data_IF_240510520192
#
_entry.id   IF_240510520192
#
_cell.length_a   1.000
_cell.length_b   1.000
_cell.length_c   1.000
_cell.angle_alpha   90.00
_cell.angle_beta   90.00
_cell.angle_gamma   90.00
#
_symmetry.space_group_name_H-M   'P 1'
#
loop_
_entity.id
_entity.type
_entity.pdbx_description
1 polymer ?
#
# COMPACT_ATOMS: atom_id res chain seq x y z
N UNK A 1 -11.03 -10.72 -23.61
CA UNK A 1 -9.60 -10.96 -23.77
C UNK A 1 -9.06 -9.77 -24.26
N UNK A 2 -8.75 -8.92 -22.97
CA UNK A 2 -7.96 -7.51 -23.49
C UNK A 2 -6.34 -7.93 -23.90
N UNK A 3 -5.82 -7.32 -24.46
CA UNK A 3 -4.64 -8.00 -24.85
C UNK A 3 -3.91 -6.88 -24.32
N UNK A 4 -2.79 -7.84 -23.08
CA UNK A 4 -1.75 -7.08 -22.62
C UNK A 4 -1.17 -6.70 -23.16
N UNK A 5 -1.07 -5.26 -23.67
CA UNK A 5 -0.19 -4.18 -24.35
C UNK A 5 1.31 -4.38 -23.47
N UNK A 6 2.11 -5.31 -24.70
CA UNK A 6 3.67 -5.53 -23.74
C UNK A 6 4.23 -3.88 -24.28
N UNK A 7 4.87 -3.73 -22.54
CA UNK A 7 6.15 -2.75 -22.66
C UNK A 7 6.87 -2.49 -23.76
N UNK A 8 7.37 -3.18 -24.28
CA UNK A 8 7.93 -4.11 -25.63
C UNK A 8 8.08 -2.77 -26.80
N UNK A 9 6.97 -2.66 -27.12
CA UNK A 9 6.60 -1.93 -28.71
C UNK A 9 6.71 -0.11 -28.22
N UNK A 10 6.30 0.27 -26.89
CA UNK A 10 6.35 1.69 -26.71
C UNK A 10 7.89 2.09 -26.75
N UNK A 11 8.55 1.11 -25.72
CA UNK A 11 10.23 0.93 -25.39
C UNK A 11 11.10 1.19 -26.50
N UNK A 12 10.91 -0.20 -27.56
CA UNK A 12 11.49 0.15 -29.01
C UNK A 12 11.36 0.78 -29.58
N UNK A 13 10.07 1.53 -29.87
CA UNK A 13 9.63 2.86 -30.78
C UNK A 13 10.65 3.94 -30.25
N UNK A 14 10.53 4.36 -28.72
CA UNK A 14 11.03 5.21 -28.05
C UNK A 14 12.98 5.38 -28.35
N UNK A 15 13.30 4.43 -27.95
CA UNK A 15 14.60 3.69 -28.46
C UNK A 15 15.33 4.04 -29.77
N UNK A 16 14.21 3.56 -30.61
CA UNK A 16 14.68 3.41 -32.21
C UNK A 16 14.24 5.58 -32.24
N UNK A 17 14.02 5.94 -32.26
CA UNK A 17 13.66 7.55 -32.12
C UNK A 17 14.99 8.15 -31.85
N UNK A 18 15.07 7.60 -30.15
CA UNK A 18 16.45 8.84 -29.61
C UNK A 18 17.51 8.37 -30.60
N UNK A 19 17.75 7.27 -30.90
CA UNK A 19 19.10 6.67 -31.84
C UNK A 19 18.91 7.81 -33.19
N UNK A 20 17.79 7.75 -33.81
CA UNK A 20 17.59 8.33 -34.90
C UNK A 20 17.57 9.83 -35.23
N UNK A 21 17.30 10.62 -33.25
CA UNK A 21 17.93 11.56 -33.71
C UNK A 21 19.24 12.00 -33.05
N UNK A 22 19.62 11.38 -32.72
CA UNK A 22 21.33 11.37 -32.28
C UNK A 22 22.03 11.03 -33.43
N UNK A 23 21.87 9.76 -34.50
CA UNK A 23 22.49 10.05 -35.59
C UNK A 23 22.20 10.85 -36.30
N UNK A 24 21.36 11.84 -36.64
CA UNK A 24 20.72 13.52 -37.59
C UNK A 24 21.54 14.24 -36.78
N UNK A 25 21.51 14.68 -35.32
CA UNK A 25 22.37 15.64 -34.51
C UNK A 25 23.91 14.84 -34.92
N UNK A 26 24.54 13.99 -35.21
CA UNK A 26 25.68 13.78 -35.97
C UNK A 26 25.77 14.30 -37.26
N UNK A 27 25.44 13.94 -38.01
CA UNK A 27 25.39 13.73 -39.60
C UNK A 27 25.26 15.63 -39.89
N UNK A 28 24.43 16.01 -38.53
CA UNK A 28 24.05 17.67 -38.95
C UNK A 28 25.42 18.48 -38.67
N UNK A 29 25.62 18.19 -37.20
CA UNK A 29 27.27 18.33 -36.85
C UNK A 29 28.40 18.26 -37.63
N UNK A 30 28.51 17.26 -38.23
CA UNK A 30 29.79 16.78 -39.16
C UNK A 30 29.25 17.70 -40.74
N UNK A 31 28.19 17.40 -41.25
CA UNK A 31 27.79 18.38 -42.68
C UNK A 31 28.25 20.19 -42.33
N UNK A 32 27.80 20.71 -40.88
CA UNK A 32 27.98 21.83 -40.49
C UNK A 32 29.43 22.35 -40.52
N UNK A 33 30.40 21.26 -39.98
CA UNK A 33 31.73 21.17 -40.13
C UNK A 33 32.49 21.30 -41.23
N UNK A 34 31.90 20.39 -42.36
CA UNK A 34 32.43 20.14 -43.64
C UNK A 34 32.16 21.73 -44.04
N UNK A 35 30.92 22.02 -44.14
CA UNK A 35 30.57 23.42 -45.04
C UNK A 35 30.55 24.80 -44.56
N UNK A 36 32.20 24.87 -43.85
CA UNK A 36 31.96 25.88 -42.88
C UNK A 36 32.93 27.36 -43.93
N UNK A 37 32.13 28.13 -44.04
CA UNK A 37 32.52 29.66 -44.63
C UNK A 37 31.92 30.07 -43.68
N UNK A 38 33.29 31.09 -43.00
CA UNK A 38 32.68 31.44 -42.09
C UNK A 38 32.14 32.94 -42.04
N UNK A 39 30.84 32.42 -42.38
CA UNK A 39 29.75 33.73 -42.71
C UNK A 39 28.72 33.55 -40.59
N UNK A 40 28.80 34.54 -40.09
CA UNK A 40 28.08 34.79 -39.01
C UNK A 40 26.26 34.49 -39.64
N UNK A 41 25.75 33.79 -40.04
CA UNK A 41 24.54 33.34 -40.58
C UNK A 41 25.21 31.99 -40.40
N UNK A 42 26.29 31.39 -40.67
CA UNK A 42 26.28 29.82 -40.37
C UNK A 42 26.23 29.37 -39.29
N UNK A 43 26.61 30.50 -38.56
CA UNK A 43 26.56 30.21 -36.64
C UNK A 43 25.29 30.56 -36.21
N UNK A 44 24.24 31.32 -36.53
CA UNK A 44 23.68 31.15 -36.13
C UNK A 44 22.70 30.22 -36.84
N UNK A 45 22.50 30.05 -37.92
CA UNK A 45 21.03 28.84 -38.22
C UNK A 45 22.15 27.31 -37.80
N UNK A 46 23.67 27.13 -37.82
CA UNK A 46 24.22 26.05 -36.27
C UNK A 46 23.01 26.05 -35.11
N UNK A 47 23.36 27.25 -34.35
CA UNK A 47 23.46 27.42 -32.96
C UNK A 47 21.43 26.45 -33.16
N UNK A 48 20.68 27.72 -33.96
CA UNK A 48 19.24 27.38 -34.09
C UNK A 48 18.59 26.01 -34.42
N UNK A 49 19.62 25.42 -35.32
CA UNK A 49 19.45 23.47 -35.72
C UNK A 49 19.95 22.80 -33.97
N UNK A 50 20.80 23.24 -33.71
CA UNK A 50 21.06 22.45 -32.45
C UNK A 50 20.34 22.40 -31.04
N UNK A 51 19.97 23.60 -31.30
CA UNK A 51 18.39 24.14 -30.34
C UNK A 51 17.28 23.29 -30.27
N UNK A 52 16.97 23.09 -31.72
CA UNK A 52 15.93 22.19 -32.63
C UNK A 52 15.39 20.88 -32.00
N UNK A 53 17.09 20.82 -32.58
CA UNK A 53 17.14 18.88 -32.30
C UNK A 53 17.21 18.76 -30.92
N UNK A 54 17.88 19.14 -29.62
CA UNK A 54 17.90 19.13 -28.19
C UNK A 54 16.48 19.26 -27.94
N UNK A 55 15.91 20.08 -28.24
CA UNK A 55 14.03 20.32 -27.56
C UNK A 55 13.39 18.89 -28.04
N UNK A 56 14.23 18.86 -29.53
CA UNK A 56 13.20 17.15 -29.88
C UNK A 56 13.45 16.08 -29.44
N UNK A 57 14.93 15.85 -28.82
CA UNK A 57 15.55 14.90 -27.82
C UNK A 57 14.48 14.79 -26.24
N UNK A 58 14.30 16.33 -26.02
CA UNK A 58 14.07 16.46 -24.45
C UNK A 58 12.73 15.98 -24.80
N UNK A 59 11.50 15.98 -25.48
CA UNK A 59 10.50 15.63 -25.91
C UNK A 59 10.64 14.59 -26.11
N UNK A 60 11.04 13.73 -26.97
CA UNK A 60 10.96 12.12 -27.47
C UNK A 60 11.26 11.22 -25.45
N UNK A 61 11.82 11.78 -24.34
CA UNK A 61 12.61 11.57 -23.94
C UNK A 61 11.28 11.73 -22.53
N UNK A 62 10.49 12.92 -22.78
CA UNK A 62 9.76 12.86 -21.41
C UNK A 62 8.52 12.62 -22.19
N UNK A 63 8.26 12.33 -23.50
CA UNK A 63 7.35 11.25 -24.27
C UNK A 63 6.96 10.16 -23.55
N UNK A 64 8.30 9.61 -23.95
CA UNK A 64 8.64 7.94 -23.43
C UNK A 64 8.47 7.68 -22.25
N UNK A 65 9.47 8.60 -21.41
CA UNK A 65 8.31 8.57 -19.78
C UNK A 65 7.41 8.50 -19.14
N UNK A 66 6.49 9.17 -19.78
CA UNK A 66 5.25 9.47 -19.63
C UNK A 66 4.06 8.55 -19.81
N UNK A 67 4.40 7.67 -21.40
CA UNK A 67 4.35 6.15 -21.56
C UNK A 67 4.68 5.01 -20.81
N UNK A 68 5.78 5.12 -20.61
CA UNK A 68 6.09 3.52 -19.36
C UNK A 68 5.51 4.04 -18.06
N UNK A 69 5.16 5.79 -17.77
CA UNK A 69 4.19 5.10 -16.42
C UNK A 69 2.52 5.21 -16.69
N UNK A 70 2.00 5.61 -17.86
CA UNK A 70 0.91 4.96 -18.24
C UNK A 70 0.56 3.40 -18.41
N UNK A 71 1.87 2.59 -18.86
CA UNK A 71 1.56 1.42 -19.37
C UNK A 71 1.80 0.85 -17.86
N UNK A 72 2.68 0.66 -17.14
CA UNK A 72 2.86 0.66 -15.68
C UNK A 72 1.73 0.79 -14.84
N UNK A 73 0.67 2.06 -15.13
CA UNK A 73 0.04 2.04 -13.98
C UNK A 73 -1.86 1.08 -14.56
N UNK A 74 -1.39 1.22 -15.91
CA UNK A 74 -2.81 0.77 -16.44
C UNK A 74 -2.37 -1.06 -16.46
N UNK A 75 -0.94 -1.60 -16.23
CA UNK A 75 -0.68 -3.22 -16.01
C UNK A 75 -1.28 -3.00 -14.33
N UNK A 76 -0.45 -2.41 -13.81
CA UNK A 76 -1.18 -2.18 -12.20
C UNK A 76 -2.74 -2.33 -11.96
N UNK A 77 -3.70 -1.79 -11.88
CA UNK A 77 -4.89 -1.82 -12.17
C UNK A 77 -5.49 -2.86 -13.21
N UNK A 78 -5.09 -3.30 -14.37
CA UNK A 78 -5.76 -4.59 -14.46
C UNK A 78 -5.24 -5.80 -13.98
N UNK A 79 -3.54 -5.62 -13.25
CA UNK A 79 -3.67 -7.12 -12.40
C UNK A 79 -4.21 -7.30 -11.31
N UNK A 80 -4.47 -5.75 -10.71
CA UNK A 80 -5.57 -5.63 -9.38
C UNK A 80 -6.61 -6.02 -9.58
N UNK A 81 -7.58 -5.95 -11.03
CA UNK A 81 -8.61 -6.80 -10.87
C UNK A 81 -8.82 -7.71 -11.29
N UNK A 82 -8.11 -8.67 -12.04
CA UNK A 82 -7.45 -10.11 -12.00
C UNK A 82 -7.63 -10.62 -10.52
N UNK A 83 -6.60 -9.96 -9.81
CA UNK A 83 -6.72 -10.71 -8.53
C UNK A 83 -7.88 -10.69 -7.96
N UNK A 84 -8.84 -9.46 -7.29
CA UNK A 84 -9.68 -9.04 -7.13
C UNK A 84 -10.69 -10.28 -7.46
N UNK A 85 -10.95 -10.57 -8.95
CA UNK A 85 -11.96 -11.39 -9.69
C UNK A 85 -11.19 -12.90 -9.29
N UNK A 86 -10.12 -13.06 -9.15
CA UNK A 86 -9.94 -14.65 -8.36
C UNK A 86 -10.20 -14.72 -6.94
N UNK A 87 -9.79 -13.69 -5.90
CA UNK A 87 -9.87 -13.53 -4.56
C UNK A 87 -11.92 -13.92 -4.41
N UNK A 88 -12.72 -13.25 -5.78
CA UNK A 88 -14.31 -13.23 -4.97
C UNK A 88 -14.64 -14.95 -5.91
N UNK A 89 -14.40 -15.03 -6.58
CA UNK A 89 -14.46 -16.37 -7.14
C UNK A 89 -14.71 -17.72 -6.56
N UNK A 90 -13.23 -17.59 -6.00
CA UNK A 90 -13.00 -19.06 -4.88
C UNK A 90 -13.64 -19.11 -3.82
N UNK A 91 -14.45 -18.36 -3.27
CA UNK A 91 -14.97 -18.56 -2.12
C UNK A 91 -16.73 -18.35 -2.80
N UNK A 92 -16.89 -17.65 -3.41
CA UNK A 92 -18.39 -17.94 -4.29
C UNK A 92 -18.64 -19.80 -5.13
N UNK A 93 -17.25 -19.92 -5.37
CA UNK A 93 -17.37 -21.43 -5.91
C UNK A 93 -18.00 -22.02 -4.40
N UNK A 94 -17.56 -22.29 -3.86
CA UNK A 94 -17.20 -22.62 -2.30
C UNK A 94 -18.47 -22.95 -1.74
N UNK A 95 -18.90 -21.76 -1.57
CA UNK A 95 -20.33 -21.52 -1.19
C UNK A 95 -21.61 -22.31 -2.28
N UNK A 96 -21.37 -22.02 -3.42
CA UNK A 96 -22.45 -22.79 -4.40
C UNK A 96 -21.92 -24.28 -4.36
N UNK A 97 -20.97 -24.76 -4.16
CA UNK A 97 -20.89 -26.19 -4.33
C UNK A 97 -21.30 -26.82 -2.67
N UNK A 98 -21.16 -25.93 -1.44
CA UNK A 98 -21.45 -26.42 -0.32
C UNK A 98 -23.44 -26.72 -0.40
N UNK A 99 -23.74 -25.68 -0.79
CA UNK A 99 -25.42 -25.00 -0.93
C UNK A 99 -25.87 -26.39 -2.32
N UNK A 100 -25.29 -26.54 -3.17
CA UNK A 100 -25.54 -27.42 -4.10
C UNK A 100 -25.76 -28.92 -3.23
N UNK A 101 -24.48 -29.09 -2.59
CA UNK A 101 -24.15 -30.60 -2.15
C UNK A 101 -25.53 -30.90 -0.91
N UNK A 102 -25.57 -29.78 -0.28
CA UNK A 102 -26.81 -29.71 0.89
C UNK A 102 -28.00 -30.02 -0.08
N UNK A 103 -28.60 -29.70 -1.29
CA UNK A 103 -30.42 -29.33 -1.82
C UNK A 103 -29.96 -30.94 -2.88
N UNK A 104 -28.87 -31.41 -3.10
CA UNK A 104 -29.09 -32.35 -4.05
C UNK A 104 -28.67 -34.04 -3.12
N UNK A 105 -27.93 -34.03 -1.92
CA UNK A 105 -27.97 -35.23 -0.76
C UNK A 105 -28.65 -34.71 0.50
N UNK A 106 -28.51 -36.13 1.39
CA UNK A 106 -28.98 -35.63 2.56
C UNK A 106 -27.55 -35.65 2.79
N UNK A 107 -27.66 -34.55 3.61
CA UNK A 107 -26.50 -34.46 4.93
C UNK A 107 -26.77 -34.98 6.07
N UNK A 108 -25.51 -35.58 6.77
CA UNK A 108 -25.76 -35.97 8.16
C UNK A 108 -25.83 -34.44 9.21
N UNK A 109 -26.81 -34.63 10.23
CA UNK A 109 -26.44 -32.96 11.69
C UNK A 109 -24.88 -32.47 11.38
N UNK A 110 -23.62 -33.27 11.28
CA UNK A 110 -22.37 -32.96 11.73
C UNK A 110 -21.97 -32.10 10.50
N UNK A 111 -22.06 -32.74 9.37
CA UNK A 111 -21.67 -32.50 8.15
C UNK A 111 -22.51 -31.00 7.81
N UNK A 112 -23.42 -30.61 8.03
CA UNK A 112 -24.87 -29.73 7.68
C UNK A 112 -23.89 -28.83 8.94
N UNK A 113 -23.35 -28.94 9.81
CA UNK A 113 -22.83 -27.97 11.21
C UNK A 113 -21.76 -27.62 10.47
N UNK A 114 -20.60 -28.26 9.84
CA UNK A 114 -19.34 -28.50 9.07
C UNK A 114 -19.55 -27.13 7.85
N UNK A 115 -20.66 -27.41 6.76
CA UNK A 115 -20.69 -27.12 5.58
C UNK A 115 -21.34 -25.70 5.79
N UNK A 116 -22.14 -25.12 7.57
CA UNK A 116 -22.93 -23.96 7.57
C UNK A 116 -21.79 -22.80 8.15
N UNK A 117 -20.54 -23.72 8.93
CA UNK A 117 -19.40 -22.83 9.94
C UNK A 117 -18.31 -21.98 8.21
N UNK A 118 -18.53 -23.39 7.42
CA UNK A 118 -17.47 -23.19 6.41
C UNK A 118 -17.67 -21.68 5.46
N UNK A 119 -19.54 -22.16 4.97
CA UNK A 119 -19.90 -21.19 4.53
C UNK A 119 -19.67 -19.37 4.98
N UNK A 120 -19.80 -19.72 6.48
CA UNK A 120 -19.88 -18.48 7.03
C UNK A 120 -18.66 -17.87 7.12
N UNK A 121 -17.32 -18.83 7.11
CA UNK A 121 -16.40 -18.18 7.29
C UNK A 121 -15.88 -17.70 5.49
N UNK A 122 -16.69 -18.47 4.62
CA UNK A 122 -16.41 -17.59 3.40
C UNK A 122 -17.60 -16.31 2.84
N UNK A 123 -18.43 -15.89 4.17
CA UNK A 123 -19.29 -14.70 3.71
C UNK A 123 -18.22 -13.72 4.66
N UNK A 124 -17.74 -13.92 5.40
CA UNK A 124 -16.88 -13.34 6.40
C UNK A 124 -15.46 -12.43 5.45
N UNK A 125 -14.99 -13.58 5.15
CA UNK A 125 -13.96 -13.51 3.75
C UNK A 125 -14.59 -12.10 3.06
N UNK A 126 -15.63 -12.80 2.00
CA UNK A 126 -15.81 -11.62 1.09
C UNK A 126 -16.19 -10.36 1.68
N UNK A 127 -17.13 -10.17 2.59
CA UNK A 127 -16.96 -8.95 3.55
C UNK A 127 -15.66 -7.99 3.70
N UNK A 128 -14.85 -8.85 4.24
CA UNK A 128 -13.68 -8.36 4.96
C UNK A 128 -12.90 -7.86 3.26
N UNK A 129 -13.09 -8.62 2.03
CA UNK A 129 -12.71 -8.23 1.05
C UNK A 129 -13.14 -7.25 0.26
N UNK A 130 -14.60 -6.75 0.31
CA UNK A 130 -15.65 -5.73 0.17
C UNK A 130 -15.02 -4.17 0.92
N UNK A 131 -14.51 -4.25 2.31
CA UNK A 131 -14.48 -3.39 3.28
C UNK A 131 -12.41 -2.91 2.46
N UNK A 132 -12.19 -4.11 2.45
CA UNK A 132 -10.75 -3.63 1.70
C UNK A 132 -10.26 -2.71 0.55
N UNK A 133 -11.68 -3.17 -0.66
CA UNK A 133 -11.67 -2.65 -1.81
C UNK A 133 -12.19 -1.16 -1.68
N UNK A 134 -13.07 -0.85 -0.38
CA UNK A 134 -13.83 0.61 -0.52
C UNK A 134 -12.49 1.28 0.15
N UNK A 135 -12.12 0.94 1.44
CA UNK A 135 -11.10 1.63 1.66
C UNK A 135 -9.73 1.99 0.59
N UNK A 136 -9.38 1.13 -0.22
CA UNK A 136 -8.47 1.32 -1.72
C UNK A 136 -9.43 2.29 -2.53
N UNK A 137 -10.30 2.36 -2.34
CA UNK A 137 -11.02 3.16 -3.54
C UNK A 137 -11.07 4.55 -2.94
N UNK A 138 -11.17 4.90 -1.16
CA UNK A 138 -11.61 5.99 -0.53
C UNK A 138 -9.99 6.74 -0.42
N UNK A 139 -8.54 5.63 -0.74
CA UNK A 139 -7.86 6.41 -0.60
C UNK A 139 -7.40 7.15 -1.82
N UNK A 140 -7.65 6.26 -3.10
CA UNK A 140 -7.64 6.61 -4.52
C UNK A 140 -8.42 7.74 -4.60
N UNK A 141 -9.13 8.36 -4.13
CA UNK A 141 -10.55 9.29 -4.36
C UNK A 141 -9.52 10.48 -3.60
N UNK A 142 -9.09 10.46 -2.33
CA UNK A 142 -8.36 11.23 -1.64
C UNK A 142 -7.41 12.08 -1.87
N UNK A 143 -7.14 12.04 -3.79
CA UNK A 143 -6.54 13.12 -4.63
C UNK A 143 -7.24 14.91 -4.30
N UNK A 144 -8.66 14.89 -3.97
CA UNK A 144 -9.23 15.77 -3.29
C UNK A 144 -8.19 16.83 -1.96
N UNK A 145 -7.93 17.28 -1.44
CA UNK A 145 -7.85 18.29 -0.20
C UNK A 145 -8.89 17.53 0.81
N UNK A 146 -7.98 16.50 1.68
CA UNK A 146 -9.16 16.41 2.34
C UNK A 146 -8.23 17.20 3.44
N UNK A 147 -9.15 18.27 4.22
CA UNK A 147 -8.50 19.24 5.36
C UNK A 147 -7.30 18.10 6.38
N UNK A 148 -6.33 18.67 6.45
CA UNK A 148 -5.85 18.09 7.91
C UNK A 148 -6.21 18.19 9.03
N UNK A 149 -6.87 17.27 9.83
CA UNK A 149 -7.58 17.64 11.06
C UNK A 149 -6.83 17.04 12.21
N UNK A 150 -6.75 17.88 13.01
CA UNK A 150 -6.51 18.01 14.58
C UNK A 150 -7.06 16.68 15.41
N UNK A 151 -6.61 16.07 16.04
CA UNK A 151 -7.40 14.80 16.88
C UNK A 151 -6.31 13.68 17.39
N UNK A 152 -7.21 13.37 18.47
CA UNK A 152 -6.48 12.43 19.25
C UNK A 152 -6.24 11.39 19.03
N UNK A 153 -4.42 11.22 18.58
CA UNK A 153 -4.17 9.81 18.21
C UNK A 153 -4.18 8.96 19.24
N UNK A 154 -4.23 8.72 20.34
CA UNK A 154 -4.50 7.95 21.48
C UNK A 154 -5.93 7.42 21.62
N UNK A 155 -6.84 8.02 21.44
CA UNK A 155 -8.39 7.78 21.39
C UNK A 155 -8.05 7.09 20.37
N UNK A 156 -8.17 7.50 18.79
CA UNK A 156 -8.30 6.53 17.78
C UNK A 156 -7.50 5.21 17.72
N UNK A 157 -6.52 4.95 18.57
CA UNK A 157 -6.14 3.44 18.90
C UNK A 157 -6.56 2.84 19.80
N UNK A 158 -7.45 3.04 20.99
CA UNK A 158 -8.11 2.86 21.79
C UNK A 158 -9.45 2.45 20.83
N UNK A 159 -10.13 3.42 19.91
CA UNK A 159 -11.29 2.87 19.59
C UNK A 159 -10.64 1.82 18.37
N UNK A 160 -9.53 1.84 17.66
CA UNK A 160 -9.58 0.83 16.57
C UNK A 160 -9.54 -0.16 17.19
N UNK A 161 -8.98 -0.55 18.60
CA UNK A 161 -8.43 -1.59 19.85
C UNK A 161 -9.78 -2.38 19.76
N UNK A 162 -10.59 -1.68 20.30
CA UNK A 162 -12.10 -1.59 20.58
C UNK A 162 -12.84 -2.49 19.77
N UNK A 163 -13.16 -1.63 18.50
CA UNK A 163 -14.24 -2.09 17.27
C UNK A 163 -12.72 -3.64 17.02
N UNK A 164 -12.06 -3.85 16.77
CA UNK A 164 -11.08 -5.12 16.60
C UNK A 164 -11.50 -5.96 17.15
N UNK A 165 -11.58 -5.89 18.72
CA UNK A 165 -12.03 -6.96 19.68
C UNK A 165 -13.38 -7.81 19.73
N UNK A 166 -14.06 -6.41 19.70
CA UNK A 166 -15.86 -7.04 19.48
C UNK A 166 -15.76 -7.36 17.95
N UNK A 167 -15.41 -7.34 16.98
CA UNK A 167 -15.37 -8.07 15.63
C UNK A 167 -14.97 -9.65 15.98
N UNK A 168 -13.68 -10.05 16.26
CA UNK A 168 -12.79 -10.71 16.80
C UNK A 168 -13.71 -11.84 18.05
N UNK A 169 -14.82 -10.98 17.99
CA UNK A 169 -15.49 -11.38 19.98
C UNK A 169 -13.76 -12.00 20.80
N UNK A 170 -13.58 -11.36 20.98
CA UNK A 170 -12.48 -11.25 22.09
C UNK A 170 -12.41 -10.60 23.43
N UNK A 171 -11.74 -10.55 24.69
CA UNK A 171 -11.63 -9.56 25.60
C UNK A 171 -11.37 -8.38 24.88
N UNK A 172 -11.31 -7.09 25.65
CA UNK A 172 -11.00 -5.61 25.43
C UNK A 172 -9.33 -5.96 25.96
N UNK A 173 -8.75 -6.77 26.70
CA UNK A 173 -7.50 -6.51 27.70
C UNK A 173 -6.73 -7.43 26.45
N UNK A 174 -7.06 -7.69 24.97
CA UNK A 174 -6.98 -8.46 23.94
C UNK A 174 -5.78 -7.06 23.35
N UNK A 175 -6.33 -5.83 23.39
CA UNK A 175 -5.70 -5.26 22.95
C UNK A 175 -5.48 -4.09 23.98
N UNK A 176 -3.98 -3.66 24.42
CA UNK A 176 -4.01 -3.08 25.14
C UNK A 176 -3.07 -1.58 24.42
N UNK A 177 -3.62 -0.45 25.13
CA UNK A 177 -2.94 0.90 24.65
C UNK A 177 -2.17 1.54 25.63
N UNK A 178 -1.15 1.46 25.54
CA UNK A 178 -0.15 2.41 26.82
C UNK A 178 0.62 3.35 25.87
N UNK A 179 -0.39 4.08 26.16
CA UNK A 179 -0.24 5.63 25.57
C UNK A 179 0.02 7.09 26.31
N UNK A 180 0.75 8.02 26.60
CA UNK A 180 0.78 9.21 26.61
C UNK A 180 0.38 10.13 25.62
N UNK A 181 -1.34 11.09 26.09
CA UNK A 181 -2.22 11.78 25.51
C UNK A 181 -1.16 12.44 24.06
N UNK A 182 -1.74 11.94 22.95
CA UNK A 182 -0.81 12.84 21.89
C UNK A 182 -2.04 13.13 21.15
N UNK A 183 -1.83 14.29 20.48
CA UNK A 183 -2.28 15.34 19.42
C UNK A 183 -1.92 15.34 17.52
N UNK A 184 -2.45 14.94 17.23
CA UNK A 184 -1.32 15.18 15.65
C UNK A 184 -2.72 15.80 14.33
N UNK A 185 -1.73 16.63 13.51
CA UNK A 185 -2.58 17.44 12.53
C UNK A 185 -2.41 16.25 11.23
N UNK A 186 -3.06 15.18 10.87
CA UNK A 186 -3.11 14.71 9.82
C UNK A 186 -4.55 14.37 9.29
N UNK A 187 -4.87 13.15 7.80
CA UNK A 187 -6.22 13.12 7.51
C UNK A 187 -6.49 11.80 8.32
N UNK A 188 -7.52 12.04 9.28
CA UNK A 188 -7.91 10.71 10.39
C UNK A 188 -8.60 9.45 9.68
N UNK A 189 -9.31 9.99 8.94
CA UNK A 189 -9.81 8.25 8.01
C UNK A 189 -8.89 7.85 7.73
N UNK A 190 -7.71 8.31 6.50
CA UNK A 190 -6.61 7.58 6.27
C UNK A 190 -5.88 7.19 7.84
N UNK A 191 -5.37 7.16 8.84
CA UNK A 191 -4.78 6.86 9.59
C UNK A 191 -5.92 6.25 10.67
N UNK A 192 -6.79 6.36 10.55
CA UNK A 192 -7.92 5.11 11.08
C UNK A 192 -7.48 3.99 9.99
N UNK A 193 -7.99 4.22 9.09
CA UNK A 193 -7.81 2.72 8.11
C UNK A 193 -6.27 2.19 8.35
N UNK A 194 -4.97 2.90 8.45
CA UNK A 194 -3.89 2.13 8.94
C UNK A 194 -3.70 1.33 10.07
N UNK A 195 -3.99 2.34 11.41
CA UNK A 195 -4.14 1.28 12.76
C UNK A 195 -5.02 0.43 12.68
N UNK A 196 -6.17 0.30 12.44
CA UNK A 196 -7.36 -0.90 12.09
C UNK A 196 -6.87 -1.97 11.61
N UNK A 197 -6.00 -1.67 10.19
CA UNK A 197 -5.15 -2.75 9.09
C UNK A 197 -4.13 -3.62 10.23
N UNK A 198 -3.49 -2.57 11.33
CA UNK A 198 -2.25 -2.69 11.42
C UNK A 198 -2.76 -3.67 13.11
N UNK A 199 -3.61 -3.56 13.69
CA UNK A 199 -4.41 -4.01 14.86
C UNK A 199 -4.32 -5.66 14.81
N UNK A 200 -5.45 -5.52 13.35
CA UNK A 200 -6.27 -6.50 12.47
C UNK A 200 -5.10 -7.72 12.59
N UNK A 201 -4.04 -6.91 11.91
CA UNK A 201 -2.98 -8.09 11.29
C UNK A 201 -2.26 -9.04 12.93
N UNK A 202 -2.17 -7.65 13.93
CA UNK A 202 -1.87 -8.35 15.37
C UNK A 202 -2.65 -9.31 15.53
N UNK A 203 -3.81 -9.04 15.83
CA UNK A 203 -4.91 -10.37 15.82
C UNK A 203 -4.71 -11.10 15.61
N UNK A 204 -5.46 -11.38 14.03
CA UNK A 204 -5.45 -12.38 13.37
C UNK A 204 -3.96 -13.49 13.19
N UNK A 205 -2.75 -12.98 13.42
CA UNK A 205 -1.37 -13.56 13.55
C UNK A 205 -0.82 -13.60 14.37
N UNK A 206 -1.20 -13.23 15.62
CA UNK A 206 -1.03 -13.05 17.13
C UNK A 206 -1.00 -14.61 17.76
N UNK A 207 -0.26 -14.60 18.81
CA UNK A 207 -0.39 -16.03 19.70
C UNK A 207 -1.46 -16.89 19.92
N UNK A 208 -1.63 -17.82 20.65
CA UNK A 208 -3.33 -18.30 21.24
C UNK A 208 -2.89 -18.23 22.74
N UNK A 209 -3.39 -17.25 23.30
CA UNK A 209 -4.58 -16.31 23.22
C UNK A 209 -3.51 -14.99 22.06
N UNK A 210 -4.01 -14.58 21.34
CA UNK A 210 -3.70 -13.27 20.88
C UNK A 210 -3.33 -12.03 21.73
N UNK A 211 -1.92 -11.41 22.06
CA UNK A 211 -1.78 -10.06 22.78
C UNK A 211 -1.14 -9.23 22.02
N UNK A 212 -1.66 -8.25 22.05
CA UNK A 212 -1.71 -6.97 20.92
C UNK A 212 -1.28 -5.39 22.22
N UNK A 213 -0.03 -4.76 21.76
CA UNK A 213 -0.07 -3.81 22.65
C UNK A 213 0.60 -2.62 21.49
N UNK A 214 -0.45 -1.79 21.55
CA UNK A 214 -0.39 -0.06 20.81
C UNK A 214 0.72 0.83 21.84
N UNK A 215 1.59 1.06 21.66
CA UNK A 215 2.41 2.30 21.91
C UNK A 215 2.90 3.46 21.34
N UNK A 216 2.46 4.69 22.17
CA UNK A 216 2.83 5.92 21.56
C UNK A 216 3.76 6.31 22.46
N UNK A 217 4.80 6.86 21.25
CA UNK A 217 6.30 7.22 21.99
C UNK A 217 6.29 8.71 20.97
N UNK A 218 6.19 9.81 21.74
CA UNK A 218 7.09 11.12 21.17
C UNK A 218 8.27 10.90 20.80
N UNK A 219 9.01 11.55 20.17
CA UNK A 219 10.56 11.65 19.60
C UNK A 219 10.52 12.69 19.12
N UNK A 220 11.48 13.52 19.72
CA UNK A 220 12.63 14.66 19.42
C UNK A 220 12.83 14.94 18.02
N UNK A 221 12.70 15.81 16.96
CA UNK A 221 12.74 14.84 15.53
C UNK A 221 14.25 15.98 15.51
N UNK A 222 15.15 15.58 14.86
CA UNK A 222 16.34 15.92 14.60
C UNK A 222 16.13 17.38 14.01
N UNK A 223 15.62 17.77 13.77
CA UNK A 223 14.45 18.98 13.15
C UNK A 223 13.60 19.86 14.34
N UNK A 224 12.90 20.75 13.50
CA UNK A 224 12.11 21.77 13.62
C UNK A 224 10.58 20.94 14.12
N UNK A 225 10.42 19.87 13.94
CA UNK A 225 8.76 19.02 13.58
C UNK A 225 9.29 17.87 14.94
N UNK A 226 8.15 18.02 15.73
CA UNK A 226 8.07 16.98 16.38
C UNK A 226 7.42 15.42 15.74
N UNK A 227 7.57 14.51 16.09
CA UNK A 227 7.39 13.24 15.83
C UNK A 227 6.90 12.32 16.74
N UNK A 228 6.29 11.61 16.28
CA UNK A 228 5.39 10.26 17.11
C UNK A 228 5.62 8.99 16.29
N UNK A 229 6.66 8.00 17.04
CA UNK A 229 6.36 7.04 16.88
C UNK A 229 5.56 6.10 17.85
N UNK A 230 4.31 5.25 16.64
CA UNK A 230 3.42 4.61 16.97
C UNK A 230 3.94 3.37 16.84
N UNK A 231 3.88 1.94 17.92
CA UNK A 231 4.24 0.46 18.16
C UNK A 231 3.24 -0.37 18.16
N UNK A 232 2.79 -1.17 17.38
CA UNK A 232 1.57 -2.07 17.08
C UNK A 232 2.53 -3.46 17.40
N UNK A 233 2.70 -4.32 18.01
CA UNK A 233 3.22 -5.09 18.98
C UNK A 233 2.50 -6.53 19.31
N UNK A 234 2.76 -7.57 18.28
CA UNK A 234 2.07 -8.77 18.39
C UNK A 234 2.92 -10.09 19.50
N UNK A 235 2.17 -11.35 19.61
CA UNK A 235 2.92 -12.18 20.35
C UNK A 235 2.95 -13.73 19.11
N UNK A 236 2.89 -12.73 18.16
CA UNK A 236 2.63 -14.02 17.46
C UNK A 236 4.46 -14.47 16.66
N UNK A 237 4.09 -15.38 15.81
CA UNK A 237 5.28 -16.00 15.12
C UNK A 237 6.27 -15.63 15.26
N UNK A 238 5.91 -14.27 14.67
CA UNK A 238 7.24 -13.13 13.52
C UNK A 238 6.73 -13.19 12.36
N UNK A 239 7.59 -12.46 11.63
CA UNK A 239 7.91 -12.20 9.93
C UNK A 239 9.77 -12.08 9.51
N UNK A 240 10.05 -12.93 8.72
CA UNK A 240 11.33 -13.21 8.50
C UNK A 240 11.54 -12.37 7.88
N UNK A 241 13.14 -11.49 8.06
CA UNK A 241 13.55 -10.66 7.35
C UNK A 241 12.98 -10.62 5.99
N UNK A 242 13.73 -11.59 5.44
CA UNK A 242 13.26 -11.49 3.66
C UNK A 242 12.44 -11.49 3.25
N UNK A 243 10.98 -11.69 4.16
CA UNK A 243 10.09 -11.58 3.79
C UNK A 243 9.09 -9.88 4.03
N UNK A 244 9.61 -9.35 4.69
CA UNK A 244 9.35 -8.01 5.61
C UNK A 244 8.59 -7.32 4.72
N UNK A 245 9.76 -6.85 3.26
CA UNK A 245 9.42 -5.97 1.94
C UNK A 245 8.16 -6.69 1.20
N UNK A 246 8.49 -7.92 1.06
CA UNK A 246 7.10 -8.44 0.41
C UNK A 246 5.56 -8.74 0.52
N UNK A 247 5.52 -8.68 1.75
CA UNK A 247 4.58 -8.84 2.78
C UNK A 247 3.63 -7.58 2.33
N UNK A 248 3.94 -6.46 2.17
CA UNK A 248 3.42 -5.00 1.36
C UNK A 248 2.95 -4.98 0.26
N UNK A 249 3.48 -6.17 -0.73
CA UNK A 249 2.47 -5.93 -1.70
C UNK A 249 1.15 -6.54 -1.59
N UNK A 250 0.42 -6.11 -2.86
CA UNK A 250 -0.83 -6.62 -3.04
C UNK A 250 -1.43 -8.36 -3.09
N UNK A 251 -2.37 -8.52 -2.02
CA UNK A 251 -2.57 -10.19 -2.30
C UNK A 251 -1.16 -11.17 -1.72
N UNK A 252 -0.13 -10.78 -1.41
CA UNK A 252 0.54 -11.21 -0.63
C UNK A 252 0.38 -11.71 0.90
N UNK A 253 0.15 -13.47 0.91
CA UNK A 253 0.54 -14.25 2.39
C UNK A 253 1.42 -15.06 2.40
N UNK A 254 1.57 -15.09 3.40
CA UNK A 254 2.83 -15.77 3.99
C UNK A 254 2.31 -17.18 3.95
N UNK A 255 3.08 -18.47 3.82
CA UNK A 255 2.57 -20.14 4.01
C UNK A 255 2.33 -20.54 2.78
N UNK A 256 1.84 -22.03 2.79
CA UNK A 256 1.37 -22.72 1.70
C UNK A 256 0.30 -22.38 1.89
N UNK A 257 -0.83 -22.37 0.30
CA UNK A 257 -2.10 -22.34 0.11
C UNK A 257 -3.14 -23.75 1.23
N UNK A 258 -1.85 -24.43 1.54
CA UNK A 258 -2.34 -26.11 2.19
C UNK A 258 -2.70 -25.96 3.65
N UNK A 259 -1.86 -24.83 4.12
CA UNK A 259 -1.28 -24.75 5.36
C UNK A 259 -1.66 -23.37 6.19
N UNK A 260 -2.71 -22.69 5.54
CA UNK A 260 -3.33 -21.29 5.68
C UNK A 260 -4.70 -21.33 6.70
N UNK A 261 -4.13 -21.86 8.05
CA UNK A 261 -5.42 -21.88 9.41
C UNK A 261 -6.05 -20.47 9.00
N UNK A 262 -5.29 -19.26 8.63
CA UNK A 262 -5.76 -17.76 9.07
C UNK A 262 -6.58 -17.05 7.75
N UNK A 263 -7.76 -17.01 7.63
CA UNK A 263 -8.83 -16.21 6.92
C UNK A 263 -7.86 -14.59 6.71
N UNK A 264 -7.71 -14.29 5.22
CA UNK A 264 -7.26 -13.27 5.05
C UNK A 264 -7.39 -12.85 3.45
N UNK A 265 -7.26 -11.45 3.35
CA UNK A 265 -6.91 -11.18 1.31
C UNK A 265 -6.11 -11.07 1.07
N UNK A 266 -4.89 -10.98 1.73
CA UNK A 266 -3.28 -10.31 1.28
C UNK A 266 -3.63 -9.06 1.03
N UNK A 267 -4.74 -7.80 1.26
CA UNK A 267 -4.67 -6.31 1.06
C UNK A 267 -4.45 -5.76 1.94
N UNK A 268 -4.77 -5.81 3.38
CA UNK A 268 -4.48 -4.96 4.83
C UNK A 268 -3.24 -4.10 4.73
N UNK A 269 -1.99 -4.90 4.65
CA UNK A 269 -0.62 -4.47 4.98
C UNK A 269 0.15 -3.95 3.43
N UNK A 270 -0.98 -4.17 2.29
CA UNK A 270 -0.75 -3.22 0.69
C UNK A 270 -1.52 -1.72 1.57
N UNK A 271 -2.38 -1.37 2.27
CA UNK A 271 -3.18 -0.39 2.60
C UNK A 271 -2.56 0.35 3.43
N UNK A 272 -1.95 -0.29 4.52
CA UNK A 272 -0.84 0.58 5.31
C UNK A 272 0.07 0.80 4.60
N UNK A 273 0.72 0.15 3.66
CA UNK A 273 2.11 0.58 2.94
C UNK A 273 1.21 2.54 1.96
N UNK A 274 0.10 1.98 1.36
CA UNK A 274 -0.30 3.17 0.26
C UNK A 274 -0.43 4.00 1.56
N UNK A 275 -1.34 4.11 2.76
CA UNK A 275 -2.05 4.90 3.56
C UNK A 275 -0.59 5.63 4.36
N UNK A 276 0.17 5.07 4.52
CA UNK A 276 1.31 5.89 5.19
C UNK A 276 2.00 6.62 4.91
N UNK A 277 2.33 6.34 3.07
CA UNK A 277 3.23 7.19 1.98
C UNK A 277 1.96 8.60 1.69
N UNK A 278 0.62 8.33 1.86
CA UNK A 278 -0.37 8.91 1.56
C UNK A 278 -0.28 10.29 2.51
N UNK A 279 -0.01 10.11 3.98
CA UNK A 279 -0.29 10.90 5.22
C UNK A 279 1.14 11.59 5.71
N UNK A 280 2.44 10.78 4.62
CA UNK A 280 3.77 11.35 5.01
C UNK A 280 4.55 10.40 6.03
N UNK A 281 4.10 9.21 6.73
CA UNK A 281 3.95 8.42 7.62
C UNK A 281 5.24 7.50 7.16
N UNK A 282 6.05 7.16 7.85
CA UNK A 282 7.13 6.18 7.33
C UNK A 282 6.66 4.54 8.25
N UNK A 283 7.23 3.22 7.78
CA UNK A 283 6.31 2.21 8.31
C UNK A 283 7.59 1.47 8.28
N UNK A 284 7.86 0.39 9.40
CA UNK A 284 8.98 0.05 9.58
C UNK A 284 8.51 -1.58 10.27
N UNK A 285 9.03 -3.02 10.01
CA UNK A 285 9.16 -4.01 10.68
C UNK A 285 9.99 -4.36 11.48
N UNK A 286 9.71 -4.62 12.88
CA UNK A 286 10.69 -5.55 13.50
C UNK A 286 10.53 -7.20 14.21
N UNK A 287 11.75 -7.42 14.31
CA UNK A 287 11.38 -8.97 15.43
C UNK A 287 10.97 -8.45 16.81
N UNK A 288 9.83 -8.58 17.73
CA UNK A 288 9.67 -8.43 18.88
C UNK A 288 11.14 -8.82 19.77
N UNK A 289 11.98 -10.37 18.71
CA UNK A 289 12.89 -11.08 19.75
C UNK A 289 14.08 -10.24 19.81
N UNK A 290 13.83 -9.39 18.85
CA UNK A 290 15.30 -8.22 18.27
C UNK A 290 15.54 -7.00 19.53
N UNK A 291 14.39 -6.80 20.23
CA UNK A 291 13.26 -5.95 21.10
C UNK A 291 13.88 -5.84 22.71
N UNK A 292 13.24 -7.41 23.39
CA UNK A 292 12.43 -7.75 24.38
C UNK A 292 12.68 -9.50 24.40
N UNK A 293 13.17 -10.35 23.60
CA UNK A 293 13.53 -11.62 23.63
C UNK A 293 12.08 -12.47 23.26
N UNK A 294 11.52 -11.54 23.53
CA UNK A 294 9.83 -12.72 23.14
C UNK A 294 9.55 -12.80 21.56
N UNK A 295 8.77 -13.86 21.57
CA UNK A 295 8.00 -13.87 19.93
C UNK A 295 7.55 -13.25 19.65
N UNK A 296 7.21 -12.28 18.17
CA UNK A 296 5.90 -11.13 18.12
C UNK A 296 6.81 -10.65 16.47
N UNK A 297 5.69 -9.71 16.20
CA UNK A 297 6.35 -8.94 15.40
C UNK A 297 5.85 -7.30 15.96
N UNK A 298 6.69 -6.17 15.49
CA UNK A 298 6.67 -4.93 15.75
C UNK A 298 6.56 -4.28 14.59
N UNK A 299 5.22 -3.74 14.15
CA UNK A 299 5.32 -2.46 13.34
C UNK A 299 5.61 -1.15 13.84
N UNK A 300 6.21 -0.37 13.60
CA UNK A 300 6.91 0.81 14.04
C UNK A 300 6.01 1.52 12.99
N UNK A 301 5.81 3.01 12.72
CA UNK A 301 4.32 3.89 12.35
C UNK A 301 5.34 5.20 12.79
N UNK A 302 6.20 6.31 11.98
CA UNK A 302 6.68 6.83 12.31
C UNK A 302 5.88 8.22 11.46
N UNK A 303 5.23 9.10 12.35
CA UNK A 303 4.26 10.63 11.66
C UNK A 303 4.53 11.88 12.07
N UNK A 304 4.72 12.50 11.48
CA UNK A 304 5.50 13.95 11.56
C UNK A 304 3.95 14.56 12.42
N UNK A 305 3.70 16.13 12.25
CA UNK A 305 3.13 17.16 12.59
C UNK A 305 2.18 17.02 14.26
N UNK A 306 2.87 16.00 14.76
CA UNK A 306 2.43 16.62 16.31
C UNK A 306 2.08 18.16 17.20
N UNK A 307 0.85 18.09 17.08
CA UNK A 307 0.65 19.35 17.87
C UNK A 307 0.43 19.06 19.26
N UNK A 308 2.00 20.28 19.27
CA UNK A 308 2.04 20.61 20.71
C UNK A 308 1.08 21.58 21.04
N UNK A 309 0.64 21.78 22.70
CA UNK A 309 -0.07 23.30 22.80
C UNK A 309 0.34 24.79 22.52
N UNK A 310 2.30 24.55 22.44
CA UNK A 310 2.94 25.70 21.91
C UNK A 310 1.99 26.43 20.43
N UNK A 311 1.77 25.56 19.58
CA UNK A 311 0.92 25.39 18.33
C UNK A 311 -0.24 25.53 18.17
N UNK A 312 -0.94 25.78 19.03
CA UNK A 312 -2.54 26.16 19.10
C UNK A 312 -2.32 28.02 19.47
N UNK A 313 -2.22 28.52 18.14
CA UNK A 313 -2.53 30.27 17.65
C UNK A 313 -4.00 29.78 17.73
N UNK A 314 -4.93 30.21 18.07
CA UNK A 314 -5.99 30.62 17.75
C UNK A 314 -6.52 31.15 16.17
N UNK A 315 -6.80 31.03 14.92
CA UNK A 315 -6.98 31.93 14.36
C UNK A 315 -8.18 32.90 14.61
N UNK A 316 -7.73 33.76 14.83
CA UNK A 316 -8.75 34.81 15.18
C UNK A 316 -9.05 35.96 13.50
#
# INVERSE_FOLDING_TARGET
MLERRSLRAPVTLGVVLIVLVVILGAIYTVSSFIGSERSGLFWTLFILGSLLLLSILAGVIVYLTLTIKAVRLNQRQSNFIDSVTHELKSPIASLKLYLQTMSRHSVDESQQRDFHRIMLEDVERLDALINHLLDAARIDRGSEPEDDEVFRLDQMLAECGEAACMRYRLPTETVQVDSTPVTIRSRSVQVEILFRNLIDNAIKYGGSPPEVIASIRPVEGKGKEDQVVVSITDNGAGIPYDKRRKIFGRFVRLGNELERSTPGTGLGLYLVRTVSKSVGASVRIRGRREIDGNAGTVFEVTMKNVVTDTNLKPET
#
